data_IF_782224781627
#
_entry.id   IF_782224781627
#
_cell.length_a   1.000
_cell.length_b   1.000
_cell.length_c   1.000
_cell.angle_alpha   90.00
_cell.angle_beta   90.00
_cell.angle_gamma   90.00
#
_symmetry.space_group_name_H-M   'P 1'
#
loop_
_entity.id
_entity.type
_entity.pdbx_description
1 polymer ?
#
# COMPACT_ATOMS: atom_id res chain seq x y z
N UNK A 1 -16.81 33.58 23.98
CA UNK A 1 -16.76 33.36 24.80
C UNK A 1 -15.02 33.41 25.47
N UNK A 2 -14.90 34.17 26.60
CA UNK A 2 -13.43 33.97 27.27
C UNK A 2 -13.39 33.56 28.75
N UNK A 3 -12.34 33.16 29.08
CA UNK A 3 -12.32 32.65 30.45
C UNK A 3 -11.77 34.08 31.25
N UNK A 4 -12.29 34.57 31.94
CA UNK A 4 -11.78 35.70 32.69
C UNK A 4 -11.36 35.66 34.06
N UNK A 5 -9.98 35.76 33.78
CA UNK A 5 -9.01 35.93 35.82
C UNK A 5 -9.16 37.40 36.24
N UNK A 6 -8.92 36.82 37.39
CA UNK A 6 -8.67 38.68 38.20
C UNK A 6 -7.51 38.24 39.42
N UNK A 7 -6.96 39.07 40.10
CA UNK A 7 -6.34 39.19 41.31
C UNK A 7 -6.41 38.11 42.13
N UNK A 8 -7.65 37.44 42.10
CA UNK A 8 -7.82 36.30 43.27
C UNK A 8 -8.81 35.29 42.88
N UNK A 9 -8.85 35.06 41.42
CA UNK A 9 -9.61 33.70 40.48
C UNK A 9 -9.08 33.63 39.23
N UNK A 10 -8.87 32.96 38.83
CA UNK A 10 -8.52 32.30 37.50
C UNK A 10 -9.30 30.83 37.31
N UNK A 11 -9.71 30.15 36.07
CA UNK A 11 -10.16 28.61 36.21
C UNK A 11 -8.54 27.73 36.27
N UNK A 12 -8.58 27.07 37.15
CA UNK A 12 -7.76 25.94 37.08
C UNK A 12 -7.88 24.74 36.78
N UNK A 13 -6.83 23.76 36.52
CA UNK A 13 -7.39 22.45 35.61
C UNK A 13 -7.40 21.47 36.81
N UNK A 14 -8.68 20.65 36.56
CA UNK A 14 -9.28 19.78 37.70
C UNK A 14 -7.59 18.80 38.15
N UNK A 15 -7.70 18.22 39.41
CA UNK A 15 -6.52 16.99 39.55
C UNK A 15 -6.75 15.67 38.70
N UNK A 16 -5.75 15.39 38.38
CA UNK A 16 -5.53 14.34 38.11
C UNK A 16 -6.25 13.17 38.33
N UNK A 17 -7.69 12.40 38.07
CA UNK A 17 -8.36 11.19 37.98
C UNK A 17 -7.18 9.72 38.04
N UNK A 18 -7.25 9.03 39.24
CA UNK A 18 -7.26 8.17 39.44
C UNK A 18 -7.96 6.89 38.41
N UNK A 19 -7.46 6.58 37.07
CA UNK A 19 -8.39 5.89 36.45
C UNK A 19 -7.90 4.37 36.82
N UNK A 20 -9.10 3.27 36.14
CA UNK A 20 -8.84 2.01 35.93
C UNK A 20 -8.07 1.60 35.01
N UNK A 21 -7.65 0.24 34.68
CA UNK A 21 -6.87 0.15 33.44
C UNK A 21 -8.08 -0.02 32.10
N UNK A 22 -9.10 -0.03 32.32
CA UNK A 22 -10.81 -0.18 31.18
C UNK A 22 -11.15 1.48 31.22
N UNK A 23 -10.64 2.39 32.06
CA UNK A 23 -11.28 4.07 32.11
C UNK A 23 -10.29 4.48 31.14
N UNK A 24 -11.05 5.52 31.09
CA UNK A 24 -10.25 7.33 30.42
C UNK A 24 -10.60 8.40 30.88
N UNK A 25 -9.76 9.11 30.83
CA UNK A 25 -10.51 10.80 31.57
C UNK A 25 -10.83 11.22 29.98
N UNK A 26 -11.54 12.04 29.58
CA UNK A 26 -12.01 12.87 28.54
C UNK A 26 -12.32 13.82 29.23
N UNK A 27 -11.59 15.02 28.79
CA UNK A 27 -11.58 16.62 28.76
C UNK A 27 -12.23 16.99 27.56
N UNK A 28 -13.40 17.90 27.65
CA UNK A 28 -13.84 18.17 26.62
C UNK A 28 -14.17 19.90 26.33
N UNK A 29 -13.56 20.60 25.55
CA UNK A 29 -13.70 22.68 25.07
C UNK A 29 -14.57 22.64 23.88
N UNK A 30 -15.19 23.17 24.42
CA UNK A 30 -16.43 23.64 22.91
C UNK A 30 -16.38 24.98 22.57
N UNK A 31 -16.62 25.46 21.39
CA UNK A 31 -17.20 26.34 20.79
C UNK A 31 -18.35 26.87 22.01
N UNK A 32 -19.41 26.20 21.76
CA UNK A 32 -20.50 26.27 22.63
C UNK A 32 -20.12 26.75 24.46
N UNK A 33 -18.95 26.59 25.13
CA UNK A 33 -18.68 27.02 26.18
C UNK A 33 -18.05 26.13 27.31
N UNK A 34 -17.75 24.67 26.77
CA UNK A 34 -17.22 23.90 27.57
C UNK A 34 -15.86 24.47 27.70
N UNK A 35 -15.36 24.29 29.02
CA UNK A 35 -13.70 24.63 29.20
C UNK A 35 -13.04 23.41 30.26
N UNK A 36 -12.24 22.10 29.59
CA UNK A 36 -11.91 21.22 30.09
C UNK A 36 -12.90 20.36 31.26
N UNK A 37 -13.93 20.32 30.62
CA UNK A 37 -15.11 19.77 31.46
C UNK A 37 -14.47 18.68 31.16
N UNK A 38 -14.35 17.54 32.74
CA UNK A 38 -13.73 16.27 33.00
C UNK A 38 -14.93 15.23 32.56
N UNK A 39 -14.83 14.31 32.33
CA UNK A 39 -15.75 12.60 32.39
C UNK A 39 -14.75 12.04 32.26
N UNK A 40 -15.09 10.78 33.03
CA UNK A 40 -14.58 8.89 32.49
C UNK A 40 -15.53 8.27 31.82
N UNK A 41 -14.86 7.79 30.89
CA UNK A 41 -15.51 6.88 29.76
C UNK A 41 -14.84 5.53 30.89
N UNK A 42 -15.49 4.41 30.08
CA UNK A 42 -15.14 2.82 29.85
C UNK A 42 -14.98 2.63 28.69
N UNK A 43 -13.66 2.32 28.53
CA UNK A 43 -14.00 1.53 27.37
C UNK A 43 -14.03 0.05 27.49
N UNK A 44 -14.89 -0.45 26.56
CA UNK A 44 -14.98 -1.90 26.80
C UNK A 44 -13.79 -2.05 25.81
N UNK A 45 -12.93 -3.29 26.09
CA UNK A 45 -12.31 -4.06 25.32
C UNK A 45 -12.90 -4.18 24.01
N UNK A 46 -12.50 -3.83 22.83
CA UNK A 46 -13.38 -4.07 21.55
C UNK A 46 -13.09 -5.52 21.18
N UNK A 47 -14.33 -6.38 21.25
CA UNK A 47 -13.78 -7.68 20.92
C UNK A 47 -13.24 -7.42 19.40
N UNK A 48 -13.66 -9.04 18.38
CA UNK A 48 -13.23 -8.80 16.90
C UNK A 48 -14.57 -7.52 15.98
N UNK A 49 -14.25 -6.55 16.75
CA UNK A 49 -14.62 -5.55 15.61
C UNK A 49 -13.62 -4.73 14.24
N UNK A 50 -14.61 -5.47 13.42
CA UNK A 50 -13.81 -5.69 11.92
C UNK A 50 -14.79 -4.38 11.62
N UNK A 51 -14.37 -3.31 10.76
CA UNK A 51 -14.47 -2.20 9.78
C UNK A 51 -14.76 -2.98 8.44
N UNK A 52 -14.77 -4.48 8.47
CA UNK A 52 -15.25 -4.84 6.91
C UNK A 52 -14.74 -4.85 5.91
N UNK A 53 -13.12 -4.54 5.99
CA UNK A 53 -12.30 -4.25 4.64
C UNK A 53 -11.91 -5.85 4.14
N UNK A 54 -12.50 -5.80 3.06
CA UNK A 54 -12.88 -7.15 2.04
C UNK A 54 -11.80 -6.85 1.00
N UNK A 55 -11.17 -5.62 0.47
CA UNK A 55 -10.05 -5.19 -0.85
C UNK A 55 -8.74 -5.22 -0.38
N UNK A 56 -7.93 -5.47 -0.47
CA UNK A 56 -6.72 -5.63 -0.25
C UNK A 56 -5.93 -5.54 -2.07
N UNK A 57 -5.35 -3.95 -1.91
CA UNK A 57 -3.79 -3.56 -3.02
C UNK A 57 -2.42 -4.29 -2.65
N UNK A 58 -2.18 -5.08 -3.57
CA UNK A 58 -0.70 -5.67 -3.90
C UNK A 58 -0.02 -4.95 -4.61
N UNK A 59 1.26 -3.99 -4.51
CA UNK A 59 2.24 -4.19 -5.29
C UNK A 59 2.92 -4.96 -5.99
N UNK A 60 3.08 -4.97 -7.02
CA UNK A 60 4.23 -5.78 -7.83
C UNK A 60 5.21 -5.28 -7.16
N UNK A 61 6.34 -5.53 -7.07
CA UNK A 61 7.41 -4.54 -6.80
C UNK A 61 8.74 -5.26 -7.33
N UNK A 62 9.61 -4.81 -8.25
CA UNK A 62 10.98 -5.60 -8.69
C UNK A 62 11.65 -4.67 -8.45
N UNK A 63 12.39 -4.70 -7.26
CA UNK A 63 13.24 -3.66 -6.78
C UNK A 63 13.90 -4.74 -5.62
N UNK A 64 15.18 -5.12 -5.89
CA UNK A 64 15.86 -5.61 -5.00
C UNK A 64 15.85 -7.61 -4.97
N UNK A 65 15.11 -8.16 -6.23
CA UNK A 65 15.52 -9.52 -6.83
C UNK A 65 16.13 -9.80 -7.81
N UNK A 66 16.53 -11.10 -7.53
CA UNK A 66 17.40 -11.88 -9.26
C UNK A 66 16.98 -11.97 -10.55
N UNK A 67 15.62 -10.93 -10.42
CA UNK A 67 14.71 -11.11 -12.08
C UNK A 67 15.63 -10.04 -12.77
N UNK A 68 17.08 -9.43 -11.97
CA UNK A 68 17.61 -8.29 -13.29
C UNK A 68 18.47 -9.28 -14.04
N UNK A 69 18.66 -9.97 -14.27
CA UNK A 69 19.48 -10.91 -15.49
C UNK A 69 19.15 -10.26 -16.31
N UNK A 70 19.86 -9.42 -17.39
CA UNK A 70 19.97 -8.74 -18.64
C UNK A 70 19.09 -9.72 -19.56
N UNK A 71 18.01 -9.41 -20.18
CA UNK A 71 17.82 -10.36 -21.69
C UNK A 71 17.53 -11.75 -21.47
N UNK A 72 17.11 -11.99 -20.30
CA UNK A 72 15.83 -13.10 -19.64
C UNK A 72 14.84 -12.92 -20.26
N UNK A 73 14.08 -12.71 -21.31
CA UNK A 73 13.05 -12.71 -22.15
C UNK A 73 11.99 -14.04 -21.74
N UNK A 74 12.82 -15.59 -21.13
CA UNK A 74 11.92 -16.56 -21.08
C UNK A 74 11.84 -16.10 -19.16
N UNK A 75 11.98 -15.33 -18.73
CA UNK A 75 11.83 -15.35 -17.12
C UNK A 75 12.24 -16.56 -16.57
N UNK A 76 13.13 -17.26 -16.82
CA UNK A 76 13.68 -18.52 -16.20
C UNK A 76 14.23 -17.96 -15.03
N UNK A 77 14.92 -17.03 -14.56
CA UNK A 77 15.11 -16.70 -12.74
C UNK A 77 14.47 -15.91 -12.24
N UNK A 78 12.90 -15.55 -13.07
CA UNK A 78 11.73 -15.21 -12.33
C UNK A 78 11.22 -15.76 -10.62
N UNK A 79 11.44 -14.99 -10.22
CA UNK A 79 11.21 -15.52 -8.35
C UNK A 79 10.00 -14.38 -7.77
N UNK A 80 9.36 -14.96 -6.51
CA UNK A 80 8.99 -13.88 -5.75
C UNK A 80 10.01 -12.78 -5.03
N UNK A 81 9.71 -11.98 -4.53
CA UNK A 81 10.91 -11.49 -3.57
C UNK A 81 10.63 -11.80 -2.06
N UNK A 82 11.73 -11.38 -1.11
CA UNK A 82 11.94 -12.00 0.22
C UNK A 82 10.80 -10.74 0.42
N UNK A 83 10.47 -10.10 0.23
CA UNK A 83 9.35 -9.25 0.85
C UNK A 83 7.81 -10.12 0.53
N UNK A 84 7.88 -10.25 -0.22
CA UNK A 84 6.57 -11.27 -0.64
C UNK A 84 6.19 -12.38 0.18
N UNK A 85 7.53 -13.38 -0.09
CA UNK A 85 7.42 -14.09 1.11
C UNK A 85 7.33 -13.92 2.90
N UNK A 86 8.16 -13.00 3.40
CA UNK A 86 8.42 -12.51 4.78
C UNK A 86 7.17 -11.59 5.50
N UNK A 87 6.44 -10.87 4.38
CA UNK A 87 5.33 -10.00 4.95
C UNK A 87 4.19 -10.00 3.96
N UNK A 88 4.19 -10.26 2.93
CA UNK A 88 3.06 -9.89 1.86
C UNK A 88 1.75 -11.10 2.27
N UNK A 89 2.63 -12.04 2.06
CA UNK A 89 2.00 -13.56 1.65
C UNK A 89 1.87 -14.24 3.33
N UNK A 90 2.14 -13.94 4.31
CA UNK A 90 1.95 -14.23 5.43
C UNK A 90 1.07 -13.22 6.01
N UNK A 91 1.04 -12.24 5.72
CA UNK A 91 -0.10 -11.04 6.34
C UNK A 91 -1.20 -11.49 5.46
N UNK A 92 -1.43 -11.90 4.14
CA UNK A 92 -2.65 -11.90 3.58
C UNK A 92 -3.20 -13.23 3.63
N UNK A 93 -2.47 -14.43 3.74
CA UNK A 93 -2.66 -15.54 4.41
C UNK A 93 -4.19 -15.27 6.09
N UNK A 94 -2.98 -14.34 6.81
CA UNK A 94 -3.46 -14.17 8.14
C UNK A 94 -4.91 -13.70 7.94
N UNK A 95 -4.99 -12.33 6.72
CA UNK A 95 -6.17 -11.70 6.61
C UNK A 95 -7.33 -12.73 5.79
N UNK A 96 -6.94 -13.37 4.98
CA UNK A 96 -7.98 -14.51 4.56
C UNK A 96 -8.11 -15.43 5.61
N UNK A 97 -7.75 -15.62 7.09
CA UNK A 97 -7.90 -16.63 7.81
C UNK A 97 -9.51 -15.53 8.73
N UNK A 98 -9.21 -14.31 8.69
CA UNK A 98 -10.25 -13.75 9.14
C UNK A 98 -11.82 -13.50 8.34
N UNK A 99 -11.55 -12.81 6.90
CA UNK A 99 -12.40 -12.49 6.11
C UNK A 99 -13.02 -13.43 5.10
N UNK A 100 -12.46 -14.81 5.24
CA UNK A 100 -12.76 -15.97 4.06
C UNK A 100 -12.40 -15.31 2.50
N UNK A 101 -13.29 -15.90 1.78
CA UNK A 101 -13.68 -15.80 0.26
C UNK A 101 -14.10 -14.27 -0.09
N UNK A 102 -14.25 -13.39 0.90
CA UNK A 102 -15.23 -11.82 0.69
C UNK A 102 -13.40 -11.24 -0.14
N UNK A 103 -11.77 -11.54 0.86
CA UNK A 103 -11.20 -10.77 -0.02
C UNK A 103 -11.05 -10.96 -1.05
N UNK A 104 -10.79 -9.71 -1.67
CA UNK A 104 -10.75 -9.24 -3.41
C UNK A 104 -9.24 -8.72 -3.31
N UNK A 105 -8.29 -8.90 -3.90
CA UNK A 105 -6.56 -8.73 -4.11
C UNK A 105 -6.75 -8.08 -5.71
N UNK A 106 -6.51 -6.92 -5.19
CA UNK A 106 -6.23 -6.41 -6.63
C UNK A 106 -4.48 -5.77 -6.79
N UNK A 107 -3.72 -6.35 -8.32
CA UNK A 107 -2.34 -6.37 -8.24
C UNK A 107 -2.14 -5.12 -9.08
N UNK A 108 -0.88 -4.44 -8.88
CA UNK A 108 -0.38 -3.04 -9.39
C UNK A 108 1.04 -3.21 -9.47
N UNK A 109 1.47 -3.25 -10.28
CA UNK A 109 3.19 -3.37 -10.75
C UNK A 109 3.78 -1.48 -11.08
N UNK A 110 4.90 -1.18 -10.35
CA UNK A 110 4.92 0.12 -10.05
C UNK A 110 6.12 -0.02 -11.56
N UNK A 111 7.33 -0.80 -12.04
CA UNK A 111 7.95 -1.03 -13.00
C UNK A 111 8.19 -1.87 -13.36
N UNK A 112 8.77 -2.10 -14.44
CA UNK A 112 9.44 -3.45 -14.99
C UNK A 112 11.11 -3.18 -14.87
N UNK A 113 11.39 -4.43 -14.91
CA UNK A 113 13.12 -4.71 -15.01
C UNK A 113 13.63 -3.24 -15.71
N UNK A 114 14.63 -2.77 -15.01
CA UNK A 114 15.77 -1.90 -15.49
C UNK A 114 16.14 -2.17 -17.25
N UNK A 115 16.48 -3.68 -17.51
CA UNK A 115 16.99 -4.02 -18.18
C UNK A 115 15.93 -3.92 -19.67
N UNK A 116 14.65 -3.97 -19.38
CA UNK A 116 13.31 -3.65 -20.12
C UNK A 116 12.91 -2.35 -20.70
N UNK A 117 13.27 -1.49 -19.84
CA UNK A 117 12.93 -0.12 -19.79
C UNK A 117 14.12 0.93 -20.99
N UNK A 118 13.35 1.70 -21.72
CA UNK A 118 14.83 2.40 -22.44
C UNK A 118 15.81 3.34 -21.90
N UNK A 119 15.29 3.71 -20.54
CA UNK A 119 16.61 4.32 -19.68
C UNK A 119 17.17 3.14 -19.03
N UNK A 120 17.36 2.17 -18.95
CA UNK A 120 18.23 1.51 -18.14
C UNK A 120 17.92 1.31 -16.81
N UNK A 121 16.80 2.12 -16.40
CA UNK A 121 16.94 2.14 -14.56
C UNK A 121 15.57 1.75 -14.19
N UNK A 122 15.49 1.62 -12.88
CA UNK A 122 14.00 1.20 -12.09
C UNK A 122 13.62 2.65 -11.73
N UNK A 123 14.07 3.74 -12.03
CA UNK A 123 13.56 4.86 -11.14
C UNK A 123 12.66 5.53 -12.68
N UNK A 124 12.04 6.21 -12.84
CA UNK A 124 11.40 7.15 -13.66
C UNK A 124 12.35 8.56 -13.78
N UNK A 125 11.49 9.69 -14.14
CA UNK A 125 12.06 11.02 -13.80
C UNK A 125 12.24 11.36 -15.80
N UNK A 126 11.92 10.36 -16.71
CA UNK A 126 12.42 10.74 -18.01
C UNK A 126 11.55 9.91 -19.01
N UNK A 127 10.98 10.52 -19.93
CA UNK A 127 9.91 9.59 -20.54
C UNK A 127 10.80 8.42 -21.47
N UNK A 128 12.01 7.97 -21.18
CA UNK A 128 12.81 6.73 -21.69
C UNK A 128 12.31 6.17 -20.66
N UNK A 129 11.74 6.08 -19.24
CA UNK A 129 11.40 5.15 -18.68
C UNK A 129 10.16 3.88 -18.89
N UNK A 130 10.03 4.25 -20.22
CA UNK A 130 8.92 3.40 -20.67
C UNK A 130 9.84 2.21 -21.26
N UNK A 131 9.10 0.93 -21.42
CA UNK A 131 9.20 -0.25 -22.46
C UNK A 131 10.61 -0.21 -23.47
N UNK A 132 11.57 -0.55 -24.04
CA UNK A 132 11.90 -0.57 -25.04
C UNK A 132 11.37 -1.17 -26.49
N UNK A 133 11.79 -0.78 -27.26
CA UNK A 133 10.96 -1.41 -28.53
C UNK A 133 9.94 -1.48 -28.97
N UNK A 134 9.05 -2.22 -30.06
CA UNK A 134 7.96 -1.69 -30.53
C UNK A 134 6.94 -2.46 -29.53
N UNK A 135 5.44 -1.66 -29.47
CA UNK A 135 4.47 -2.36 -28.84
C UNK A 135 4.36 -3.96 -29.54
N UNK A 136 4.20 -5.28 -28.98
CA UNK A 136 3.85 -6.42 -29.39
C UNK A 136 5.54 -6.87 -29.64
N UNK A 137 6.32 -6.20 -29.55
CA UNK A 137 7.84 -6.79 -29.50
C UNK A 137 8.30 -7.42 -28.49
N UNK A 138 9.48 -7.90 -28.34
CA UNK A 138 9.83 -9.02 -27.25
C UNK A 138 10.05 -8.45 -25.94
N UNK A 139 9.93 -7.11 -25.86
CA UNK A 139 10.09 -6.01 -24.07
C UNK A 139 8.65 -6.27 -23.71
N UNK A 140 7.81 -5.61 -24.54
CA UNK A 140 6.21 -6.05 -23.97
C UNK A 140 5.64 -7.26 -24.42
N UNK A 141 5.80 -8.59 -24.86
CA UNK A 141 5.64 -10.08 -24.83
C UNK A 141 6.14 -10.51 -24.01
N UNK A 142 7.24 -9.66 -22.86
CA UNK A 142 8.10 -10.57 -21.81
C UNK A 142 7.20 -9.72 -21.02
N UNK A 143 6.91 -8.66 -20.71
CA UNK A 143 6.31 -7.86 -19.53
C UNK A 143 5.16 -8.40 -19.25
N UNK A 144 3.92 -8.99 -20.65
CA UNK A 144 2.92 -9.24 -20.57
C UNK A 144 2.92 -11.01 -19.30
N UNK A 145 4.02 -11.46 -19.55
CA UNK A 145 4.33 -13.05 -19.29
C UNK A 145 4.87 -12.64 -18.09
N UNK A 146 5.62 -11.27 -17.55
CA UNK A 146 6.05 -11.56 -16.06
C UNK A 146 4.90 -11.55 -15.11
N UNK A 147 3.44 -10.79 -15.81
CA UNK A 147 2.32 -10.98 -14.67
C UNK A 147 1.76 -12.60 -14.60
N UNK A 148 1.65 -13.04 -15.86
CA UNK A 148 1.45 -14.52 -15.65
C UNK A 148 1.98 -15.00 -14.39
N UNK A 149 3.38 -15.27 -15.03
CA UNK A 149 4.99 -15.61 -13.67
C UNK A 149 3.94 -15.46 -12.35
N UNK A 150 3.76 -13.94 -12.21
CA UNK A 150 3.65 -13.48 -10.74
C UNK A 150 2.03 -13.93 -10.45
N UNK A 151 1.54 -13.93 -11.35
CA UNK A 151 -0.14 -14.76 -11.07
C UNK A 151 -0.22 -16.34 -10.20
N UNK A 152 0.67 -17.13 -11.41
CA UNK A 152 1.14 -18.18 -10.84
C UNK A 152 1.61 -18.11 -9.89
N UNK A 153 2.53 -17.99 -9.48
CA UNK A 153 4.11 -17.99 -8.06
C UNK A 153 2.71 -17.50 -6.91
N UNK A 154 2.01 -16.50 -6.74
CA UNK A 154 1.06 -15.87 -5.95
C UNK A 154 -0.05 -17.28 -5.77
N UNK A 155 -0.43 -17.86 -7.01
CA UNK A 155 -1.24 -19.42 -6.86
C UNK A 155 -0.60 -20.33 -6.40
N UNK A 156 0.21 -20.96 -6.11
CA UNK A 156 1.38 -21.64 -5.93
C UNK A 156 1.12 -21.51 -4.01
N UNK A 157 0.81 -20.22 -3.55
CA UNK A 157 1.29 -19.65 -1.95
C UNK A 157 -0.66 -19.82 -1.80
N UNK A 158 -1.39 -20.47 -2.97
CA UNK A 158 -3.13 -20.32 -2.16
C UNK A 158 -3.74 -19.06 -2.23
N UNK A 159 -3.10 -17.80 -3.58
CA UNK A 159 -3.50 -16.69 -2.81
C UNK A 159 -3.81 -16.32 -4.55
N UNK A 160 -5.46 -16.22 -4.87
CA UNK A 160 -6.00 -15.74 -6.48
C UNK A 160 -6.20 -14.40 -5.73
N UNK A 161 -5.63 -13.68 -7.09
CA UNK A 161 -6.07 -12.13 -7.57
C UNK A 161 -7.18 -11.92 -8.53
N UNK A 162 -8.71 -10.85 -7.85
CA UNK A 162 -9.61 -10.84 -8.47
C UNK A 162 -9.23 -9.67 -9.71
N UNK A 163 -8.38 -8.95 -9.42
CA UNK A 163 -7.97 -8.08 -10.38
C UNK A 163 -6.45 -7.62 -10.51
N UNK A 164 -5.86 -6.72 -11.86
CA UNK A 164 -4.78 -5.90 -11.85
C UNK A 164 -5.11 -4.64 -12.45
N UNK A 165 -4.04 -3.99 -12.26
CA UNK A 165 -3.87 -2.87 -13.11
C UNK A 165 -2.58 -2.59 -14.27
N UNK A 166 -2.52 -2.54 -15.05
CA UNK A 166 -1.39 -2.76 -16.22
C UNK A 166 -0.24 -1.85 -15.97
N UNK A 167 -0.47 -0.89 -15.13
CA UNK A 167 0.88 0.23 -14.34
C UNK A 167 0.53 0.98 -13.40
N UNK A 168 0.88 1.11 -12.52
CA UNK A 168 0.23 2.26 -11.61
C UNK A 168 1.27 3.48 -12.10
N UNK A 169 0.75 4.55 -11.78
CA UNK A 169 0.70 6.00 -12.29
C UNK A 169 1.22 6.04 -13.41
N UNK A 170 0.68 6.02 -14.56
CA UNK A 170 1.89 5.43 -15.72
C UNK A 170 2.31 7.20 -16.01
N UNK A 171 1.51 8.18 -16.15
CA UNK A 171 2.31 9.45 -16.24
C UNK A 171 3.36 9.55 -15.26
N UNK A 172 3.46 9.42 -14.15
CA UNK A 172 4.31 9.47 -13.10
C UNK A 172 5.81 9.05 -13.69
N UNK A 173 5.80 8.35 -14.96
CA UNK A 173 7.57 7.49 -15.76
C UNK A 173 8.15 8.86 -15.82
N UNK A 174 7.39 9.80 -16.51
CA UNK A 174 8.88 11.11 -16.38
C UNK A 174 8.47 12.59 -15.24
N UNK A 175 7.91 12.18 -14.45
CA UNK A 175 8.17 13.24 -13.51
C UNK A 175 8.72 12.51 -11.99
N UNK A 176 8.70 11.28 -11.75
CA UNK A 176 8.98 11.02 -9.99
C UNK A 176 10.19 10.19 -10.25
N UNK A 177 11.25 9.90 -9.47
CA UNK A 177 12.66 9.28 -9.73
C UNK A 177 12.59 7.83 -9.02
N UNK A 178 11.85 7.56 -8.26
CA UNK A 178 11.26 6.29 -7.87
C UNK A 178 10.81 5.46 -8.94
N UNK A 179 10.51 3.79 -8.57
CA UNK A 179 10.02 3.05 -8.92
C UNK A 179 8.87 3.27 -9.95
N UNK A 180 9.34 3.76 -11.39
CA UNK A 180 8.01 4.16 -12.07
C UNK A 180 8.30 3.71 -13.52
N UNK A 181 7.10 3.68 -14.22
CA UNK A 181 7.27 3.42 -15.46
C UNK A 181 6.41 4.07 -16.58
N UNK A 182 6.87 4.90 -17.65
CA UNK A 182 6.20 5.49 -18.32
C UNK A 182 5.22 4.98 -19.27
N UNK A 183 3.70 4.96 -19.08
CA UNK A 183 3.17 4.30 -20.42
C UNK A 183 2.33 5.75 -20.88
N UNK A 184 2.16 6.01 -22.46
CA UNK A 184 0.97 6.81 -22.46
C UNK A 184 -0.61 6.21 -22.84
N UNK A 185 -1.68 6.63 -23.28
CA UNK A 185 -2.58 6.24 -23.81
C UNK A 185 -2.68 5.24 -24.70
N UNK A 186 -2.15 4.81 -25.30
CA UNK A 186 -1.84 4.28 -26.64
C UNK A 186 -1.10 3.09 -26.18
N UNK A 187 0.12 2.78 -24.97
CA UNK A 187 0.37 1.94 -24.74
C UNK A 187 -0.16 0.82 -23.99
N UNK A 188 -1.81 1.62 -23.33
CA UNK A 188 -2.42 1.41 -22.68
C UNK A 188 -3.66 -0.09 -22.94
N UNK A 189 -3.49 0.33 -24.23
CA UNK A 189 -4.96 -0.35 -25.32
C UNK A 189 -3.97 -1.46 -25.92
#
# INVERSE_FOLDING_TARGET
>A
MVCVCNATYCDEFPPLVNLNPNEAAVYISSISGKRFENSTINFTPLGNISIGYTIGRVPMEDGDTDDDVINDFELNHFNLTKADFLLKIPMIKAVKQLVGDKLKLFATPWTAPAWMKASGKFGGGDINSQLKGDMNGPYYRTWANYFIKYFEAYAEQGINFWGMTVQNEPVSGVMVEWQAMFMNAEMHR
#
